data_IF_428075315271
#
_entry.id   IF_428075315271
#
_cell.length_a   1.000
_cell.length_b   1.000
_cell.length_c   1.000
_cell.angle_alpha   90.00
_cell.angle_beta   90.00
_cell.angle_gamma   90.00
#
_symmetry.space_group_name_H-M   'P 1'
#
loop_
_entity.id
_entity.type
_entity.pdbx_description
1 polymer ?
#
# COMPACT_ATOMS: atom_id res chain seq x y z
N UNK A 1 1.57 7.51 -28.75
CA UNK A 1 2.63 8.12 -28.17
C UNK A 1 2.65 9.12 -27.26
N UNK A 2 1.71 10.48 -26.53
CA UNK A 2 1.31 10.67 -25.82
C UNK A 2 0.68 9.97 -24.84
N UNK A 3 0.07 9.40 -25.08
CA UNK A 3 -1.21 8.18 -24.43
C UNK A 3 -0.32 7.23 -23.58
N UNK A 4 0.33 6.33 -24.66
CA UNK A 4 1.29 5.49 -24.45
C UNK A 4 2.72 5.67 -23.17
N UNK A 5 2.83 6.78 -23.51
CA UNK A 5 3.75 7.28 -22.43
C UNK A 5 3.77 7.66 -20.77
N UNK A 6 1.93 8.07 -20.69
CA UNK A 6 0.90 8.41 -19.39
C UNK A 6 0.86 6.89 -19.03
N UNK A 7 0.36 5.95 -19.72
CA UNK A 7 0.14 4.55 -19.34
C UNK A 7 1.28 3.73 -18.98
N UNK A 8 2.86 4.37 -19.24
CA UNK A 8 3.69 4.33 -18.98
C UNK A 8 5.22 4.61 -18.07
N UNK A 9 4.38 5.74 -17.62
CA UNK A 9 4.45 6.18 -16.63
C UNK A 9 3.52 5.77 -15.17
N UNK A 10 1.92 5.90 -15.38
CA UNK A 10 1.51 5.04 -14.69
C UNK A 10 1.86 3.78 -14.09
N UNK A 11 2.23 2.56 -14.75
CA UNK A 11 2.75 1.22 -15.25
C UNK A 11 3.92 1.32 -14.10
N UNK A 12 4.99 2.14 -14.47
CA UNK A 12 6.36 2.33 -13.83
C UNK A 12 6.28 2.74 -12.04
N UNK A 13 5.20 3.93 -11.91
CA UNK A 13 4.80 4.40 -10.50
C UNK A 13 3.94 3.22 -10.14
N UNK A 14 3.24 2.67 -10.05
CA UNK A 14 2.28 1.64 -9.26
C UNK A 14 3.36 0.34 -9.17
N UNK A 15 4.01 0.00 -10.49
CA UNK A 15 5.11 -1.26 -10.00
C UNK A 15 6.22 -0.89 -8.93
N UNK A 16 6.61 0.27 -9.45
CA UNK A 16 7.78 0.89 -8.34
C UNK A 16 7.33 0.37 -6.83
N UNK A 17 5.94 1.59 -6.80
CA UNK A 17 5.29 1.22 -5.25
C UNK A 17 4.89 -0.34 -4.42
N UNK A 18 4.31 -1.14 -5.96
CA UNK A 18 4.14 -2.79 -5.47
C UNK A 18 5.67 -3.22 -5.10
N UNK A 19 6.40 -2.94 -5.89
CA UNK A 19 7.82 -3.52 -5.69
C UNK A 19 8.63 -2.92 -4.13
N UNK A 20 7.90 -2.04 -3.59
CA UNK A 20 8.33 -1.97 -2.21
C UNK A 20 7.65 -2.44 -1.51
N UNK A 21 5.98 -1.94 -1.33
CA UNK A 21 5.42 -3.09 -0.43
C UNK A 21 5.32 -4.40 -0.52
N UNK A 22 6.19 -5.14 -1.86
CA UNK A 22 6.11 -6.42 -1.39
C UNK A 22 7.37 -7.31 -0.90
N UNK A 23 8.59 -6.43 -0.71
CA UNK A 23 9.46 -6.59 0.13
C UNK A 23 9.53 -6.05 1.51
N UNK A 24 8.32 -5.08 1.74
CA UNK A 24 7.63 -5.53 3.38
C UNK A 24 7.11 -6.46 3.59
N UNK A 25 6.12 -7.38 2.43
CA UNK A 25 5.35 -7.91 2.57
C UNK A 25 5.70 -9.34 3.57
N UNK A 26 7.62 -9.65 2.44
CA UNK A 26 8.35 -11.14 2.70
C UNK A 26 8.62 -10.73 4.01
N UNK A 27 8.80 -9.43 5.04
CA UNK A 27 8.89 -9.40 6.34
C UNK A 27 8.22 -9.69 7.32
N UNK A 28 6.87 -9.31 6.82
CA UNK A 28 5.20 -9.13 7.64
C UNK A 28 4.68 -10.46 7.37
N UNK A 29 5.57 -11.60 6.56
CA UNK A 29 4.47 -12.87 6.21
C UNK A 29 4.02 -13.29 7.56
N UNK A 30 5.59 -13.54 8.72
CA UNK A 30 5.04 -14.26 10.11
C UNK A 30 3.69 -13.96 11.03
N UNK A 31 3.45 -12.67 10.91
CA UNK A 31 2.99 -11.32 11.52
C UNK A 31 1.66 -11.45 10.93
N UNK A 32 1.51 -12.30 9.77
CA UNK A 32 0.38 -11.82 8.68
C UNK A 32 -1.22 -12.00 9.21
N UNK A 33 -0.96 -13.16 10.05
CA UNK A 33 -2.62 -13.37 11.36
C UNK A 33 -2.67 -12.34 11.66
N UNK A 34 -2.21 -11.65 12.36
CA UNK A 34 -2.36 -10.52 13.10
C UNK A 34 -2.94 -9.51 12.39
N UNK A 35 -2.70 -9.30 10.84
CA UNK A 35 -3.83 -8.94 10.40
C UNK A 35 -4.97 -8.69 10.58
N UNK A 36 -5.90 -10.06 10.71
CA UNK A 36 -7.33 -10.17 10.98
C UNK A 36 -7.36 -10.66 12.19
N UNK A 37 -6.60 -11.11 13.26
CA UNK A 37 -6.70 -11.09 14.62
C UNK A 37 -5.52 -11.23 15.64
N UNK A 38 -5.58 -9.88 16.37
CA UNK A 38 -4.43 -9.36 17.13
C UNK A 38 -4.15 -10.47 17.66
N UNK A 39 -5.03 -11.31 18.26
CA UNK A 39 -4.86 -12.14 19.61
C UNK A 39 -4.38 -13.56 19.21
N UNK A 40 -3.92 -13.75 17.69
CA UNK A 40 -3.50 -14.87 17.08
C UNK A 40 -2.68 -15.78 17.84
N UNK A 41 -2.98 -16.99 18.58
CA UNK A 41 -1.79 -17.30 19.63
C UNK A 41 -1.01 -18.64 18.40
N UNK A 42 -1.16 -18.46 17.18
CA UNK A 42 -0.60 -18.84 16.30
C UNK A 42 1.06 -18.02 15.93
N UNK A 43 0.73 -16.71 16.33
CA UNK A 43 2.21 -15.66 15.84
C UNK A 43 2.68 -16.02 17.02
N UNK A 44 4.04 -16.41 16.97
CA UNK A 44 5.56 -16.02 18.30
C UNK A 44 5.37 -14.94 18.77
N UNK A 45 5.30 -14.32 19.64
CA UNK A 45 5.72 -12.98 20.57
C UNK A 45 7.23 -12.50 19.98
N UNK A 46 8.20 -13.62 19.83
CA UNK A 46 9.46 -13.17 19.05
C UNK A 46 9.22 -12.83 17.99
N UNK A 47 8.39 -13.46 17.12
CA UNK A 47 8.62 -12.56 15.25
C UNK A 47 7.63 -11.36 15.83
N UNK A 48 6.53 -11.47 16.76
CA UNK A 48 6.22 -9.73 16.78
C UNK A 48 7.15 -9.14 16.92
N UNK A 49 8.07 -8.92 17.60
CA UNK A 49 8.99 -8.40 18.23
C UNK A 49 10.17 -7.78 17.13
N UNK A 50 10.67 -9.24 16.78
CA UNK A 50 11.45 -8.91 15.63
C UNK A 50 10.59 -8.03 14.12
N UNK A 51 9.41 -8.29 13.73
CA UNK A 51 8.81 -7.38 13.27
C UNK A 51 8.87 -6.11 13.08
N UNK A 52 8.66 -5.93 14.59
CA UNK A 52 8.23 -4.43 15.09
C UNK A 52 10.00 -3.35 14.72
N UNK A 53 10.46 -4.18 15.28
CA UNK A 53 11.93 -4.44 15.43
C UNK A 53 12.33 -3.27 13.84
N UNK A 54 12.32 -4.46 12.83
CA UNK A 54 12.23 -4.63 11.82
C UNK A 54 11.75 -3.04 10.80
N UNK A 55 10.33 -2.81 11.46
CA UNK A 55 9.42 -1.71 11.08
C UNK A 55 9.72 -0.24 11.70
N UNK A 56 10.01 -0.65 13.05
CA UNK A 56 10.47 0.56 13.31
C UNK A 56 11.80 1.60 12.94
N UNK A 57 12.89 0.14 12.48
CA UNK A 57 13.78 0.89 11.58
C UNK A 57 13.71 1.32 10.08
N UNK A 58 12.49 0.68 9.73
CA UNK A 58 12.42 0.97 8.27
C UNK A 58 11.65 2.21 8.25
N UNK A 59 10.26 2.70 8.79
CA UNK A 59 9.75 3.48 8.78
C UNK A 59 10.56 4.71 8.83
N UNK A 60 11.47 5.45 9.00
CA UNK A 60 12.21 6.37 9.07
C UNK A 60 12.98 6.86 8.14
N UNK A 61 13.16 5.33 7.23
CA UNK A 61 13.75 5.17 5.62
C UNK A 61 13.24 5.03 4.73
N UNK A 62 12.15 4.68 4.69
CA UNK A 62 10.76 4.79 3.79
C UNK A 62 10.55 6.39 3.64
N UNK A 63 10.59 6.81 2.53
CA UNK A 63 9.61 8.06 2.32
C UNK A 63 8.74 8.15 3.02
N UNK A 64 7.78 9.23 3.21
CA UNK A 64 6.61 9.31 3.27
C UNK A 64 6.20 8.88 2.23
N UNK A 65 5.99 7.62 1.56
CA UNK A 65 5.99 7.09 0.37
C UNK A 65 4.73 6.88 0.10
N UNK A 66 3.82 6.58 0.96
CA UNK A 66 2.28 6.58 1.06
C UNK A 66 1.28 7.64 0.68
N UNK A 67 1.76 8.67 1.14
CA UNK A 67 1.07 10.29 0.80
C UNK A 67 1.80 10.60 -0.33
N UNK A 68 2.58 10.67 -0.78
CA UNK A 68 3.36 10.50 -2.35
C UNK A 68 2.66 9.72 -3.06
N UNK A 69 3.08 8.31 -3.07
CA UNK A 69 2.20 7.38 -4.07
C UNK A 69 0.77 7.62 -4.21
N UNK A 70 0.23 7.88 -3.51
CA UNK A 70 -1.67 8.26 -3.64
C UNK A 70 -1.44 10.17 -3.97
N UNK A 71 -0.64 10.97 -3.73
CA UNK A 71 -0.60 12.29 -4.61
C UNK A 71 0.03 12.30 -6.28
N UNK A 72 0.98 11.25 -6.50
CA UNK A 72 1.28 11.09 -7.28
C UNK A 72 0.29 10.30 -7.99
N UNK A 73 0.19 9.18 -7.40
CA UNK A 73 -0.83 8.58 -8.56
C UNK A 73 -2.22 8.78 -8.58
N UNK A 74 -2.46 9.40 -7.87
CA UNK A 74 -3.84 10.24 -7.89
C UNK A 74 -3.26 11.44 -9.41
N UNK A 75 -2.64 12.13 -9.33
CA UNK A 75 -2.45 13.05 -10.28
C UNK A 75 -2.02 12.67 -11.98
N UNK A 76 -1.57 11.05 -11.24
CA UNK A 76 -0.99 10.04 -12.69
C UNK A 76 -2.18 9.83 -13.61
N UNK A 77 -3.72 9.16 -12.35
CA UNK A 77 -4.41 8.73 -13.13
C UNK A 77 -5.35 10.03 -13.80
N UNK A 78 -5.66 10.98 -12.73
CA UNK A 78 -6.47 12.11 -13.42
C UNK A 78 -6.19 12.83 -14.98
N UNK A 79 -4.52 12.69 -14.95
CA UNK A 79 -4.34 13.26 -16.24
C UNK A 79 -3.96 12.53 -17.49
N UNK A 80 -4.33 10.67 -17.36
CA UNK A 80 -4.30 9.65 -17.83
C UNK A 80 -6.27 9.66 -18.27
N UNK A 81 -6.86 10.17 -16.78
CA UNK A 81 -8.58 9.94 -17.80
C UNK A 81 -8.35 11.42 -18.46
N UNK A 82 -7.70 12.37 -18.10
CA UNK A 82 -8.07 13.30 -19.15
C UNK A 82 -7.61 13.29 -20.40
N UNK A 83 -6.98 13.04 -20.77
CA UNK A 83 -6.40 12.92 -22.16
C UNK A 83 -6.57 11.43 -22.98
N UNK A 84 -7.82 10.38 -21.80
CA UNK A 84 -8.48 9.38 -22.69
C UNK A 84 -9.74 10.00 -22.58
N UNK A 85 -10.22 11.01 -22.36
CA UNK A 85 -11.75 11.50 -22.50
C UNK A 85 -12.38 10.97 -21.54
N UNK A 86 -11.61 10.34 -20.24
CA UNK A 86 -12.91 9.72 -19.28
C UNK A 86 -13.46 8.13 -19.74
N UNK A 87 -12.86 7.68 -20.84
CA UNK A 87 -13.20 6.36 -21.07
C UNK A 87 -13.81 5.13 -20.13
N UNK A 88 -14.44 4.63 -20.05
CA UNK A 88 -14.93 3.96 -19.21
C UNK A 88 -13.41 2.96 -18.18
N UNK A 89 -12.37 2.56 -19.49
CA UNK A 89 -11.15 2.05 -18.46
C UNK A 89 -10.74 2.95 -17.57
N UNK A 90 -10.66 3.88 -17.51
CA UNK A 90 -9.92 5.38 -16.74
C UNK A 90 -10.71 5.43 -16.05
N UNK A 91 -11.98 5.49 -16.10
CA UNK A 91 -13.22 5.38 -14.87
C UNK A 91 -12.46 4.27 -14.19
N UNK A 92 -12.97 3.28 -14.09
CA UNK A 92 -12.73 1.91 -13.82
C UNK A 92 -11.59 2.02 -12.93
N UNK A 93 -10.40 2.27 -13.30
CA UNK A 93 -8.81 2.23 -12.62
C UNK A 93 -8.84 3.26 -11.32
N UNK A 94 -9.52 4.51 -11.95
CA UNK A 94 -9.27 5.61 -11.32
C UNK A 94 -10.38 5.70 -9.42
N UNK A 95 -11.67 4.97 -10.07
CA UNK A 95 -12.54 4.49 -9.02
C UNK A 95 -11.83 3.34 -8.28
N UNK A 96 -11.54 2.32 -8.40
CA UNK A 96 -10.91 1.08 -7.80
C UNK A 96 -9.91 2.08 -6.81
N UNK A 97 -8.39 2.57 -7.34
CA UNK A 97 -7.62 3.27 -6.90
C UNK A 97 -7.84 3.97 -5.26
N UNK A 98 -9.31 4.56 -5.61
CA UNK A 98 -9.75 5.49 -4.50
C UNK A 98 -10.38 5.10 -4.01
N UNK A 99 -10.94 4.21 -4.26
CA UNK A 99 -12.15 3.19 -3.19
C UNK A 99 -10.80 2.60 -2.14
N UNK A 100 -9.84 1.91 -2.49
CA UNK A 100 -8.69 1.71 -1.78
C UNK A 100 -8.23 2.54 -1.12
N UNK A 101 -7.47 3.65 -1.30
CA UNK A 101 -6.90 4.38 -1.12
C UNK A 101 -7.63 5.92 -0.17
N UNK A 102 -8.67 5.86 -0.58
CA UNK A 102 -9.91 6.97 0.17
C UNK A 102 -10.42 6.20 1.13
N UNK A 103 -10.63 4.70 1.15
CA UNK A 103 -11.06 4.22 2.73
C UNK A 103 -10.10 3.93 3.37
N UNK A 104 -8.43 4.00 3.38
CA UNK A 104 -7.21 4.31 4.04
C UNK A 104 -7.27 5.39 4.20
N UNK A 105 -7.29 6.67 3.41
CA UNK A 105 -7.07 8.47 4.23
C UNK A 105 -8.27 8.22 4.98
N UNK A 106 -9.64 8.13 4.46
CA UNK A 106 -10.61 7.98 5.66
C UNK A 106 -10.92 7.69 7.00
N UNK A 107 -10.53 6.53 6.41
CA UNK A 107 -10.49 5.26 8.39
C UNK A 107 -9.15 4.94 8.50
N UNK A 108 -8.07 5.06 7.75
CA UNK A 108 -7.20 5.04 8.15
C UNK A 108 -6.55 6.10 9.33
N UNK A 109 -5.50 5.56 10.17
CA UNK A 109 -5.26 6.38 11.01
C UNK A 109 -3.48 6.13 10.81
N UNK A 110 -2.95 6.01 9.35
CA UNK A 110 -1.29 5.76 8.89
C UNK A 110 -0.83 6.43 9.89
N UNK A 111 -0.99 7.78 10.13
CA UNK A 111 0.20 8.34 10.92
C UNK A 111 0.42 7.82 12.43
N UNK A 112 -0.98 8.12 12.87
CA UNK A 112 -0.72 7.23 14.84
C UNK A 112 -0.38 6.08 14.59
N UNK A 113 -0.34 4.92 13.47
CA UNK A 113 -0.23 3.68 13.64
C UNK A 113 1.14 3.61 13.23
N UNK A 114 2.23 4.84 12.28
CA UNK A 114 3.51 5.08 12.01
C UNK A 114 3.85 5.49 13.88
N UNK A 115 3.05 6.35 13.96
CA UNK A 115 3.48 6.58 15.45
C UNK A 115 3.53 6.09 16.97
N UNK A 116 2.39 5.24 16.44
CA UNK A 116 2.16 4.54 17.60
C UNK A 116 3.56 3.29 17.39
N UNK A 117 4.09 2.67 16.37
CA UNK A 117 5.07 1.30 16.17
C UNK A 117 6.67 2.65 16.45
N UNK A 118 6.65 3.90 16.13
CA UNK A 118 8.00 4.77 16.34
C UNK A 118 8.04 4.58 18.33
N UNK A 119 7.08 5.18 18.76
CA UNK A 119 6.98 5.70 20.08
C UNK A 119 6.87 4.45 21.07
N UNK A 120 6.19 3.31 20.90
CA UNK A 120 6.28 1.85 21.48
C UNK A 120 7.69 1.49 21.48
N UNK A 121 8.00 0.76 22.55
CA UNK A 121 9.35 0.63 22.97
C UNK A 121 9.00 -1.59 22.30
N UNK A 122 10.04 -1.82 21.65
CA UNK A 122 10.06 -3.38 21.15
C UNK A 122 9.82 -4.14 22.46
N UNK A 123 10.25 -3.44 23.37
CA UNK A 123 10.58 -4.29 24.80
C UNK A 123 9.05 -4.13 25.54
N UNK A 124 7.69 -3.53 25.47
CA UNK A 124 6.96 -3.05 26.33
C UNK A 124 5.94 -4.26 26.61
N UNK A 125 4.99 -3.99 26.77
CA UNK A 125 3.51 -4.98 26.75
C UNK A 125 3.54 -5.50 25.50
N UNK A 126 3.11 -6.99 25.13
CA UNK A 126 3.27 -7.25 23.78
C UNK A 126 1.82 -7.50 23.08
N UNK A 127 1.00 -7.14 24.01
CA UNK A 127 -0.33 -6.77 23.48
C UNK A 127 -0.11 -4.88 22.42
N UNK A 128 0.54 -4.20 22.96
CA UNK A 128 0.86 -3.07 22.66
C UNK A 128 1.37 -2.97 21.31
N UNK A 129 2.36 -3.63 21.38
CA UNK A 129 3.26 -4.32 20.66
C UNK A 129 2.51 -4.74 19.61
N UNK A 130 2.01 -6.06 19.77
CA UNK A 130 1.03 -6.64 19.18
C UNK A 130 0.10 -5.65 18.00
N UNK A 131 -0.55 -4.72 18.97
CA UNK A 131 -1.45 -3.53 17.82
C UNK A 131 -0.47 -2.81 17.06
N UNK A 132 0.21 -2.31 17.58
CA UNK A 132 1.01 -1.50 16.53
C UNK A 132 1.78 -1.85 15.45
N UNK A 133 1.87 -3.43 15.15
CA UNK A 133 2.32 -3.94 14.27
C UNK A 133 1.01 -4.32 13.32
N UNK A 134 0.22 -4.81 13.73
CA UNK A 134 -1.33 -5.29 13.34
C UNK A 134 -1.79 -3.89 12.30
N UNK A 135 -1.72 -2.77 13.13
CA UNK A 135 -2.23 -1.62 12.45
C UNK A 135 -1.74 -0.77 11.33
N UNK A 136 -0.03 -1.61 11.28
CA UNK A 136 0.35 -0.92 10.48
C UNK A 136 1.06 -2.04 9.39
N UNK A 137 0.25 -3.28 9.44
CA UNK A 137 0.42 -4.80 8.32
C UNK A 137 -1.05 -4.20 7.68
N UNK A 138 -1.97 -4.18 8.44
CA UNK A 138 -3.31 -3.64 7.57
C UNK A 138 -3.04 -2.79 6.46
N UNK A 139 -3.03 -1.19 6.58
CA UNK A 139 -2.47 -0.38 5.92
C UNK A 139 -1.02 -0.41 4.82
N UNK A 140 -0.19 -1.02 5.39
CA UNK A 140 0.23 -1.77 4.52
C UNK A 140 -0.11 -2.72 3.07
N UNK A 141 -0.59 -3.49 3.60
CA UNK A 141 -1.52 -4.66 2.58
C UNK A 141 -2.24 -3.50 1.54
N UNK A 142 -3.20 -2.90 2.29
CA UNK A 142 -4.27 -2.34 1.90
C UNK A 142 -3.63 -0.95 0.44
N UNK A 143 -2.61 -0.65 0.89
CA UNK A 143 -1.68 -0.08 -0.18
C UNK A 143 -1.11 -0.64 -1.21
N UNK A 144 -0.18 -2.12 -0.65
CA UNK A 144 -0.09 -3.04 -1.69
C UNK A 144 -1.15 -3.75 -2.61
N UNK A 145 -2.28 -3.74 -2.09
CA UNK A 145 -3.81 -3.89 -2.92
C UNK A 145 -4.15 -3.12 -3.91
N UNK A 146 -4.09 -1.53 -3.49
CA UNK A 146 -4.38 -0.22 -4.66
C UNK A 146 -3.29 -0.73 -5.77
N UNK A 147 -1.75 -0.49 -5.03
CA UNK A 147 -0.80 -0.43 -6.36
C UNK A 147 -1.18 -1.49 -7.24
N UNK A 148 -1.27 -3.06 -6.92
CA UNK A 148 -0.88 -3.86 -7.86
C UNK A 148 -2.24 -4.09 -8.36
N UNK A 149 -3.66 -4.04 -7.99
CA UNK A 149 -4.78 -3.30 -8.49
C UNK A 149 -4.59 -2.73 -9.71
N UNK A 150 -4.20 -1.11 -9.69
CA UNK A 150 -3.75 -0.30 -10.54
C UNK A 150 -3.28 -1.21 -11.94
N UNK A 151 -1.63 -1.71 -10.95
CA UNK A 151 -1.20 -2.27 -12.32
C UNK A 151 -2.29 -3.62 -13.13
N UNK A 152 -2.37 -4.21 -12.74
CA UNK A 152 -3.51 -5.23 -13.48
C UNK A 152 -4.67 -4.61 -14.04
N UNK A 153 -5.04 -3.81 -13.37
CA UNK A 153 -5.91 -2.88 -14.48
C UNK A 153 -5.71 -2.39 -15.63
N UNK A 154 -5.08 -1.21 -14.93
CA UNK A 154 -4.06 -1.09 -16.53
C UNK A 154 -3.62 -1.66 -17.84
N UNK A 155 -2.96 -2.55 -16.82
CA UNK A 155 -2.25 -3.44 -17.93
C UNK A 155 -3.29 -4.50 -18.92
N UNK A 156 -4.27 -5.00 -17.99
CA UNK A 156 -5.64 -5.62 -18.52
C UNK A 156 -6.41 -4.69 -19.60
N UNK A 157 -7.12 -3.91 -18.92
CA UNK A 157 -7.99 -2.65 -19.71
C UNK A 157 -7.05 -2.02 -20.63
N UNK A 158 -6.07 -1.47 -20.56
CA UNK A 158 -5.71 0.07 -21.21
C UNK A 158 -4.45 -1.05 -22.10
N UNK A 159 -3.46 -1.48 -21.54
CA UNK A 159 -2.19 -2.10 -22.70
C UNK A 159 -2.95 -3.70 -23.65
N UNK A 160 -3.45 -4.56 -22.95
CA UNK A 160 -3.85 -5.71 -23.45
C UNK A 160 -4.86 -5.10 -24.46
N UNK A 161 -5.96 -4.61 -24.21
CA UNK A 161 -6.87 -4.50 -25.09
C UNK A 161 -6.99 -3.57 -26.18
N UNK A 162 -6.15 -2.37 -26.21
CA UNK A 162 -5.85 -1.83 -27.23
C UNK A 162 -5.15 -2.54 -28.27
N UNK A 163 -4.28 -3.19 -27.82
CA UNK A 163 -3.66 -4.92 -28.86
C UNK A 163 -4.59 -5.65 -29.46
N UNK A 164 -5.90 -6.03 -28.95
CA UNK A 164 -6.56 -7.13 -29.86
C UNK A 164 -7.42 -6.68 -30.11
#
# INVERSE_FOLDING_TARGET
MALELVSGVVLSLFAFGTAIFYILSRIERFVLPLAFDVDAETVDDDDVRFVHRVLKHLIPVLPPSYGFVILFGTVALLYQGFERGWDWPSVVIITYYWGISGYSLVFGDIIGAVNRVKNTSSNSDIQSVRQGVRELLVQHHLGLAANLGVVVLEFTLIVWLSFG
#
